data_IF_576354080924
#
_entry.id   IF_576354080924
#
_cell.length_a   1.000
_cell.length_b   1.000
_cell.length_c   1.000
_cell.angle_alpha   90.00
_cell.angle_beta   90.00
_cell.angle_gamma   90.00
#
_symmetry.space_group_name_H-M   'P 1'
#
loop_
_entity.id
_entity.type
_entity.pdbx_description
1 polymer ?
#
# COMPACT_ATOMS: atom_id res chain seq x y z
N UNK A 1 12.09 4.86 3.47
CA UNK A 1 10.85 5.39 3.74
C UNK A 1 10.52 4.72 4.70
N UNK A 2 10.10 5.66 5.55
CA UNK A 2 9.43 5.47 7.07
C UNK A 2 8.14 4.87 7.15
N UNK A 3 7.32 5.24 5.19
CA UNK A 3 6.13 4.73 4.86
C UNK A 3 5.92 3.05 4.09
N UNK A 4 5.69 2.30 4.46
CA UNK A 4 5.47 1.01 3.81
C UNK A 4 4.47 0.72 3.38
N UNK A 5 4.26 0.12 2.37
CA UNK A 5 3.17 -0.71 1.67
C UNK A 5 3.12 -1.79 1.71
N UNK A 6 1.99 -2.26 2.03
CA UNK A 6 1.41 -3.98 2.71
C UNK A 6 1.06 -4.08 1.54
N UNK A 7 0.32 -3.70 0.34
CA UNK A 7 -0.45 -3.81 -0.36
C UNK A 7 0.28 -5.52 -1.11
N UNK A 8 1.17 -6.04 -1.34
CA UNK A 8 1.42 -7.46 -1.05
C UNK A 8 0.63 -8.15 -0.29
N UNK A 9 0.63 -8.22 0.99
CA UNK A 9 0.02 -8.65 2.46
C UNK A 9 -1.32 -8.54 1.71
N UNK A 10 -1.99 -7.48 1.85
CA UNK A 10 -3.72 -7.61 1.40
C UNK A 10 -3.92 -8.62 0.38
N UNK A 11 -3.15 -8.41 -1.16
CA UNK A 11 -3.38 -9.08 -2.04
C UNK A 11 -3.47 -10.56 -1.42
N UNK A 12 -2.23 -11.01 -0.98
CA UNK A 12 -2.29 -12.56 -0.34
C UNK A 12 -3.10 -12.95 0.57
N UNK A 13 -4.32 -11.82 1.67
CA UNK A 13 -5.13 -12.10 2.31
C UNK A 13 -6.41 -12.03 1.64
N UNK A 14 -6.49 -10.82 0.46
CA UNK A 14 -7.87 -11.58 -0.21
C UNK A 14 -7.32 -12.53 -1.56
N UNK A 15 -6.64 -13.35 -1.67
CA UNK A 15 -6.27 -14.25 -2.52
C UNK A 15 -6.07 -13.59 -3.84
N UNK A 16 -6.37 -12.52 -4.23
CA UNK A 16 -6.45 -11.37 -5.41
C UNK A 16 -4.85 -11.65 -5.78
N UNK A 17 -4.51 -11.93 -7.01
CA UNK A 17 -3.13 -11.46 -7.71
C UNK A 17 -3.40 -10.17 -8.49
N UNK A 18 -2.03 -9.81 -8.25
CA UNK A 18 -1.59 -8.50 -8.45
C UNK A 18 -2.22 -8.12 -10.04
N UNK A 19 -2.47 -9.12 -11.06
CA UNK A 19 -2.77 -9.02 -12.18
C UNK A 19 -4.22 -8.77 -12.46
N UNK A 20 -5.35 -9.15 -11.30
CA UNK A 20 -6.57 -9.15 -11.73
C UNK A 20 -7.03 -7.81 -11.00
N UNK A 21 -6.05 -7.18 -9.76
CA UNK A 21 -6.09 -6.08 -8.98
C UNK A 21 -6.01 -5.14 -10.36
N UNK A 22 -4.69 -5.11 -11.26
CA UNK A 22 -4.41 -3.71 -12.17
C UNK A 22 -5.30 -3.65 -12.89
N UNK A 23 -6.01 -4.98 -13.71
CA UNK A 23 -6.96 -4.61 -14.29
C UNK A 23 -8.32 -4.16 -13.95
N UNK A 24 -8.71 -4.40 -12.85
CA UNK A 24 -9.28 -3.70 -12.28
C UNK A 24 -9.61 -2.13 -11.69
N UNK A 25 -8.57 -1.98 -11.41
CA UNK A 25 -8.82 -0.09 -11.75
C UNK A 25 -8.07 0.31 -12.23
N UNK A 26 -7.37 -0.62 -13.52
CA UNK A 26 -7.18 0.04 -14.84
C UNK A 26 -5.68 0.81 -14.80
N UNK A 27 -4.48 -0.16 -13.83
CA UNK A 27 -3.24 0.16 -13.94
C UNK A 27 -2.22 -0.72 -14.91
N UNK A 28 -1.46 -0.57 -15.08
CA UNK A 28 -0.77 -2.16 -15.45
C UNK A 28 -0.27 -2.56 -14.85
N UNK A 29 0.26 -3.80 -14.96
CA UNK A 29 0.87 -4.96 -13.99
C UNK A 29 2.24 -3.95 -13.77
N UNK A 30 2.95 -3.48 -14.13
CA UNK A 30 4.65 -2.91 -14.29
C UNK A 30 4.17 -1.45 -12.82
N UNK A 31 2.97 -0.98 -13.08
CA UNK A 31 3.11 0.34 -12.10
C UNK A 31 2.15 -0.63 -11.15
N UNK A 32 1.86 -1.18 -11.34
CA UNK A 32 1.24 -1.98 -9.76
C UNK A 32 2.42 -2.41 -9.39
N UNK A 33 3.31 -3.33 -10.02
CA UNK A 33 4.36 -3.75 -9.14
C UNK A 33 5.48 -2.80 -8.52
N UNK A 34 5.58 -1.73 -9.12
CA UNK A 34 6.15 -0.43 -8.75
C UNK A 34 5.48 -0.04 -7.27
N UNK A 35 4.07 -0.32 -7.54
CA UNK A 35 3.48 0.14 -6.44
C UNK A 35 3.10 -0.82 -5.03
N UNK A 36 3.37 -1.66 -5.43
CA UNK A 36 3.82 -2.95 -4.15
C UNK A 36 4.79 -2.67 -3.41
N UNK A 37 5.45 -2.85 -4.44
CA UNK A 37 7.50 -2.50 -3.97
C UNK A 37 7.83 -1.47 -2.92
N UNK A 38 6.85 -0.59 -3.18
CA UNK A 38 6.78 0.74 -2.59
C UNK A 38 8.06 2.03 -3.50
N UNK A 39 8.17 1.30 -4.22
CA UNK A 39 9.22 2.31 -5.16
C UNK A 39 8.51 3.46 -5.98
N UNK A 40 7.85 4.45 -5.68
CA UNK A 40 7.06 5.77 -5.78
C UNK A 40 7.63 6.46 -4.58
N UNK A 41 6.92 7.35 -5.14
CA UNK A 41 7.04 8.73 -4.20
C UNK A 41 5.77 8.84 -3.65
N UNK A 42 4.84 8.70 -4.02
CA UNK A 42 3.04 8.78 -3.59
C UNK A 42 2.61 8.20 -4.15
N UNK A 43 1.24 8.13 -4.09
CA UNK A 43 0.08 7.13 -4.89
C UNK A 43 -1.72 8.05 -4.53
N UNK A 44 -1.88 8.29 -5.70
CA UNK A 44 -3.00 9.59 -5.72
C UNK A 44 -3.94 8.74 -4.61
N UNK A 45 -4.89 9.51 -4.13
CA UNK A 45 -5.94 9.04 -3.49
C UNK A 45 -7.01 8.42 -4.57
N UNK A 46 -7.17 9.10 -5.79
CA UNK A 46 -8.32 8.22 -6.54
C UNK A 46 -8.00 6.57 -6.66
N UNK A 47 -6.46 6.40 -6.87
CA UNK A 47 -6.23 4.93 -6.89
C UNK A 47 -5.79 3.91 -5.37
N UNK A 48 -5.64 4.51 -4.46
CA UNK A 48 -5.73 4.04 -3.15
C UNK A 48 -7.20 3.79 -2.48
N UNK A 49 -7.82 4.46 -3.38
CA UNK A 49 -9.78 4.93 -3.07
C UNK A 49 -10.11 3.39 -4.02
N UNK A 50 -9.16 3.41 -4.83
CA UNK A 50 -10.41 1.97 -5.88
C UNK A 50 -9.25 0.75 -4.94
N UNK A 51 -7.75 0.64 -4.72
CA UNK A 51 -7.65 -0.61 -3.76
C UNK A 51 -8.52 -0.99 -2.93
N UNK A 52 -8.22 -0.19 -2.29
CA UNK A 52 -9.54 -0.10 -1.07
C UNK A 52 -10.73 -1.03 -1.29
N UNK A 53 -11.38 -0.15 -2.25
CA UNK A 53 -12.92 -0.59 -2.95
C UNK A 53 -12.81 -1.95 -3.56
N UNK A 54 -11.62 -2.20 -4.29
CA UNK A 54 -11.67 -3.55 -4.82
C UNK A 54 -11.30 -4.71 -3.63
N UNK A 55 -10.38 -4.08 -2.69
CA UNK A 55 -9.62 -5.24 -1.65
C UNK A 55 -10.79 -4.92 -0.51
N UNK A 56 -11.54 -4.38 -0.34
CA UNK A 56 -12.44 -4.51 0.83
C UNK A 56 -11.84 -4.42 1.95
N UNK A 57 -10.90 -2.94 1.52
CA UNK A 57 -10.15 -3.24 3.40
C UNK A 57 -9.65 -1.51 3.28
N UNK A 58 -9.45 -0.37 4.37
CA UNK A 58 -8.92 0.59 4.68
C UNK A 58 -7.49 0.83 4.28
N UNK A 59 -6.99 2.06 4.12
CA UNK A 59 -5.71 2.36 3.50
C UNK A 59 -4.78 2.08 5.00
N UNK A 60 -5.09 2.34 5.99
CA UNK A 60 -4.61 1.67 6.78
C UNK A 60 -4.15 0.30 6.99
N UNK A 61 -4.63 -0.70 6.28
CA UNK A 61 -4.62 -1.53 5.98
C UNK A 61 -3.41 -2.03 4.82
N UNK A 62 -3.01 -0.59 4.07
CA UNK A 62 -1.87 -1.18 2.83
C UNK A 62 -0.99 -0.22 3.64
N UNK A 63 -1.26 0.73 4.14
CA UNK A 63 -0.27 1.66 4.65
C UNK A 63 0.27 1.28 5.78
N UNK A 64 1.39 1.36 6.45
CA UNK A 64 2.00 1.35 7.62
C UNK A 64 2.89 2.92 7.80
N UNK A 65 3.24 3.39 9.17
CA UNK A 65 4.40 3.97 9.13
C UNK A 65 5.56 3.31 10.06
N UNK A 66 6.56 3.20 9.91
CA UNK A 66 7.94 2.48 10.70
C UNK A 66 8.97 3.27 10.72
N UNK A 67 9.41 3.79 11.54
CA UNK A 67 10.55 4.85 12.15
C UNK A 67 11.33 4.26 11.65
N UNK A 68 12.10 4.93 10.75
CA UNK A 68 13.94 4.74 10.84
C UNK A 68 14.51 4.54 11.95
N UNK A 69 14.76 4.79 13.03
CA UNK A 69 15.44 4.95 14.18
C UNK A 69 14.68 4.36 15.14
N UNK A 70 14.66 4.05 15.85
CA UNK A 70 14.17 3.82 17.20
C UNK A 70 13.70 4.09 17.91
N UNK A 71 14.65 5.36 18.43
CA UNK A 71 14.43 6.71 18.94
C UNK A 71 13.42 7.07 19.06
N UNK A 72 12.68 6.84 18.40
CA UNK A 72 11.68 7.35 18.04
C UNK A 72 10.48 7.69 19.06
N UNK A 73 10.74 6.67 19.62
CA UNK A 73 9.76 6.87 20.60
C UNK A 73 9.74 7.24 22.01
N UNK A 74 10.48 8.26 21.80
CA UNK A 74 10.18 8.97 22.58
C UNK A 74 9.22 10.51 22.02
N UNK A 75 9.45 10.70 20.84
CA UNK A 75 8.52 11.42 20.13
C UNK A 75 7.57 11.45 20.80
N UNK A 76 6.67 10.29 20.68
CA UNK A 76 5.58 10.69 21.30
C UNK A 76 5.00 10.62 22.20
N UNK A 77 5.71 11.27 22.95
CA UNK A 77 5.17 11.28 23.91
C UNK A 77 4.20 12.44 24.08
N UNK A 78 4.24 13.21 23.42
CA UNK A 78 3.84 13.92 23.50
C UNK A 78 2.33 14.43 23.35
#
# INVERSE_FOLDING_TARGET
MPIIMRLDVMLAKRKVRSKVLADAIGMTESNLSLLKSGNVRGVRFSTLGAICQFLDCQPGDLLEYEPDVKRTRLRRTA
#
